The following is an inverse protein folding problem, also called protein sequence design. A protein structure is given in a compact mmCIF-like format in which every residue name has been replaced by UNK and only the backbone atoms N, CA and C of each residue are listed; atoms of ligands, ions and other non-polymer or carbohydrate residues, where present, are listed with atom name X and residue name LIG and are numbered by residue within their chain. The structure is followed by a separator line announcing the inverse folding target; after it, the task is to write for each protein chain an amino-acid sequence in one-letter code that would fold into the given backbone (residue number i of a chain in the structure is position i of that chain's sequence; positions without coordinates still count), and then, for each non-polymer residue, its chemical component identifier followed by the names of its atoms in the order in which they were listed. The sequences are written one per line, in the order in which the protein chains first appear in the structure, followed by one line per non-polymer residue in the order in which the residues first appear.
data_IF_733505119810
#
_entry.id   IF_733505119810
#
_cell.length_a   1.000
_cell.length_b   1.000
_cell.length_c   1.000
_cell.angle_alpha   90.00
_cell.angle_beta   90.00
_cell.angle_gamma   90.00
#
_symmetry.space_group_name_H-M   'P 1'
#
loop_
_entity.id
_entity.type
_entity.pdbx_description
1 polymer ?
#
# COMPACT_ATOMS: atom_id res chain seq x y z
N UNK A 1 -9.71 26.61 -10.42
CA UNK A 1 -10.33 25.15 -10.25
C UNK A 1 -10.44 23.98 -10.68
N UNK A 2 -11.39 24.22 -11.80
CA UNK A 2 -11.62 23.69 -12.85
C UNK A 2 -10.83 22.02 -13.42
N UNK A 3 -9.96 23.12 -14.23
CA UNK A 3 -8.02 22.41 -14.80
C UNK A 3 -7.42 22.07 -13.78
N UNK A 4 -7.14 21.71 -12.29
CA UNK A 4 -6.82 20.97 -11.35
C UNK A 4 -7.60 19.75 -11.47
N UNK A 5 -8.62 19.37 -11.18
CA UNK A 5 -9.44 18.37 -11.41
C UNK A 5 -8.98 17.45 -12.54
N UNK A 6 -9.47 18.05 -14.11
CA UNK A 6 -8.99 17.83 -15.58
C UNK A 6 -7.62 17.01 -15.37
N UNK A 7 -6.87 17.72 -15.08
CA UNK A 7 -5.30 17.61 -14.96
C UNK A 7 -5.10 16.40 -13.83
N UNK A 8 -5.61 16.09 -13.04
CA UNK A 8 -5.59 15.27 -11.97
C UNK A 8 -6.73 13.78 -12.61
N UNK A 9 -7.59 13.70 -13.01
CA UNK A 9 -8.09 12.62 -13.81
C UNK A 9 -7.20 12.25 -15.38
N UNK A 10 -6.52 13.38 -15.95
CA UNK A 10 -5.61 12.99 -16.72
C UNK A 10 -4.20 11.94 -16.62
N UNK A 11 -4.14 12.59 -15.17
CA UNK A 11 -2.74 11.57 -14.56
C UNK A 11 -3.44 10.17 -14.05
N UNK A 12 -4.62 10.57 -13.25
CA UNK A 12 -5.52 9.22 -13.33
C UNK A 12 -4.96 8.11 -13.97
N UNK A 13 -6.00 8.44 -15.38
CA UNK A 13 -5.40 7.98 -16.73
C UNK A 13 -4.38 7.28 -17.27
N UNK A 14 -3.40 8.10 -16.44
CA UNK A 14 -1.69 7.93 -16.97
C UNK A 14 -1.35 6.73 -15.80
N UNK A 15 -1.51 6.90 -14.60
CA UNK A 15 -1.08 6.10 -13.81
C UNK A 15 -1.82 4.52 -14.34
N UNK A 16 -3.55 4.93 -14.60
CA UNK A 16 -4.15 3.55 -15.20
C UNK A 16 -3.34 2.34 -15.95
N UNK A 17 -2.75 3.49 -16.87
CA UNK A 17 -1.95 2.67 -18.76
C UNK A 17 -0.80 2.36 -18.01
N UNK A 18 0.32 3.16 -17.08
CA UNK A 18 1.39 2.42 -16.71
C UNK A 18 1.15 1.20 -15.66
N UNK A 19 0.09 1.54 -14.54
CA UNK A 19 -0.22 0.34 -13.97
C UNK A 19 -0.31 -1.14 -14.85
N UNK A 20 -0.75 -0.44 -16.07
CA UNK A 20 -1.60 -2.43 -16.66
C UNK A 20 -0.33 -2.59 -17.72
N UNK A 21 0.51 -1.77 -17.98
CA UNK A 21 1.81 -2.21 -19.09
C UNK A 21 2.44 -2.97 -18.42
N UNK A 22 3.36 -3.75 -19.23
CA UNK A 22 4.14 -4.50 -18.63
C UNK A 22 5.29 -4.06 -18.64
N UNK A 23 6.12 -4.38 -17.60
CA UNK A 23 7.22 -3.80 -17.35
C UNK A 23 8.42 -5.04 -17.50
N UNK A 24 9.77 -4.16 -16.87
CA UNK A 24 10.54 -5.70 -16.42
C UNK A 24 10.38 -6.61 -15.17
N UNK A 25 10.62 -7.71 -15.35
CA UNK A 25 10.41 -8.78 -14.34
C UNK A 25 11.13 -8.42 -13.13
N UNK A 26 10.19 -8.05 -12.37
CA UNK A 26 11.24 -6.94 -10.91
C UNK A 26 10.93 -8.45 -9.60
N UNK A 27 12.02 -9.14 -9.51
CA UNK A 27 11.69 -10.25 -8.28
C UNK A 27 10.80 -9.76 -6.98
N UNK A 28 10.78 -8.54 -6.71
CA UNK A 28 10.04 -8.21 -5.17
C UNK A 28 8.49 -7.74 -5.26
N UNK A 29 8.36 -7.53 -6.99
CA UNK A 29 7.16 -7.40 -7.88
C UNK A 29 6.67 -8.68 -8.31
N UNK A 30 6.87 -9.82 -8.29
CA UNK A 30 6.25 -11.29 -8.55
C UNK A 30 6.54 -12.51 -7.75
N UNK A 31 7.93 -12.47 -7.50
CA UNK A 31 8.16 -13.82 -7.39
C UNK A 31 8.14 -13.60 -5.36
N UNK A 32 8.18 -12.65 -4.68
CA UNK A 32 8.54 -12.61 -3.46
C UNK A 32 7.15 -11.84 -2.90
N UNK A 33 6.54 -12.06 -3.73
CA UNK A 33 4.47 -11.30 -3.37
C UNK A 33 3.79 -12.00 -3.54
N UNK A 34 3.14 -11.74 -4.86
CA UNK A 34 1.77 -12.68 -5.28
C UNK A 34 2.01 -13.95 -5.35
N UNK A 35 3.20 -14.06 -5.46
CA UNK A 35 3.72 -16.20 -6.04
C UNK A 35 3.76 -16.81 -5.25
N UNK A 36 3.77 -16.22 -4.22
CA UNK A 36 4.00 -17.03 -2.96
C UNK A 36 2.79 -17.56 -2.28
N UNK A 37 1.71 -16.37 -2.47
CA UNK A 37 0.41 -16.36 -2.16
C UNK A 37 -0.43 -17.51 -2.89
N UNK A 38 -0.12 -17.26 -4.39
CA UNK A 38 -0.84 -17.94 -5.33
C UNK A 38 -0.57 -19.64 -5.07
N UNK A 39 0.50 -19.66 -4.89
CA UNK A 39 1.19 -21.41 -4.72
C UNK A 39 0.25 -21.74 -3.44
N UNK A 40 0.49 -21.17 -1.79
CA UNK A 40 -0.05 -21.51 -1.10
C UNK A 40 -2.40 -21.67 -1.30
N UNK A 41 -2.55 -20.33 -1.86
CA UNK A 41 -4.02 -20.26 -2.26
C UNK A 41 -4.85 -20.80 -3.27
N UNK A 42 -4.05 -21.24 -4.48
CA UNK A 42 -4.45 -21.85 -5.63
C UNK A 42 -3.44 -22.91 -5.70
N UNK A 43 -2.92 -23.35 -5.30
CA UNK A 43 -2.13 -24.86 -5.49
C UNK A 43 -1.31 -25.15 -6.54
N UNK A 44 -1.04 -23.62 -7.22
CA UNK A 44 0.07 -23.13 -8.37
C UNK A 44 1.39 -24.41 -8.03
N UNK A 45 2.44 -24.83 -9.00
CA UNK A 45 3.63 -24.99 -8.69
C UNK A 45 4.32 -23.53 -8.80
N UNK A 46 5.02 -23.24 -8.30
CA UNK A 46 5.48 -22.00 -7.72
C UNK A 46 7.16 -21.85 -6.94
N UNK A 47 7.74 -21.17 -7.47
CA UNK A 47 9.07 -21.22 -6.92
C UNK A 47 9.26 -20.30 -5.49
N UNK A 48 9.07 -20.88 -4.42
CA UNK A 48 9.10 -20.00 -3.02
C UNK A 48 10.71 -19.25 -2.90
N UNK A 49 11.08 -18.56 -2.75
CA UNK A 49 12.30 -18.10 -2.99
C UNK A 49 13.06 -18.02 -1.36
N UNK A 50 14.62 -18.19 -1.27
CA UNK A 50 15.15 -18.61 -0.17
C UNK A 50 15.17 -17.19 1.37
N UNK A 51 13.98 -16.01 0.98
CA UNK A 51 13.19 -15.37 2.07
C UNK A 51 12.27 -16.47 2.97
N UNK A 52 11.62 -17.14 2.37
CA UNK A 52 10.35 -18.04 2.68
C UNK A 52 11.05 -19.47 3.58
N UNK A 53 11.92 -20.06 2.92
CA UNK A 53 12.06 -21.59 2.58
C UNK A 53 13.96 -21.75 3.67
N UNK A 54 14.21 -20.75 4.59
CA UNK A 54 15.84 -20.95 4.77
C UNK A 54 15.06 -21.06 6.12
N UNK A 55 15.78 -21.93 7.01
CA UNK A 55 15.34 -22.91 8.70
C UNK A 55 15.07 -21.44 9.58
N UNK A 56 15.27 -20.18 9.47
CA UNK A 56 14.89 -18.97 9.63
C UNK A 56 14.74 -18.11 8.82
N UNK A 57 13.40 -17.84 8.38
CA UNK A 57 13.20 -17.13 7.36
C UNK A 57 12.92 -15.44 8.26
N UNK A 58 13.55 -14.28 6.64
CA UNK A 58 13.78 -13.42 6.99
C UNK A 58 12.38 -12.90 6.80
N UNK A 59 11.38 -12.67 6.00
CA UNK A 59 9.89 -12.36 5.31
C UNK A 59 8.83 -12.80 6.62
N UNK A 60 8.07 -11.72 6.74
CA UNK A 60 6.63 -12.60 7.40
C UNK A 60 5.54 -13.31 6.42
N UNK A 61 5.13 -13.84 6.51
CA UNK A 61 3.86 -14.32 5.37
C UNK A 61 2.95 -13.09 5.56
N UNK A 62 2.79 -13.15 6.57
CA UNK A 62 1.08 -12.32 7.19
C UNK A 62 1.09 -11.15 6.75
N UNK A 63 1.84 -9.99 6.38
CA UNK A 63 1.60 -8.97 5.26
C UNK A 63 1.17 -9.32 4.05
N UNK A 64 1.87 -10.55 3.43
CA UNK A 64 1.56 -10.95 1.92
C UNK A 64 -0.07 -11.25 2.05
N UNK A 65 -1.09 -12.47 2.74
CA UNK A 65 -1.70 -12.59 2.74
C UNK A 65 -2.75 -11.25 3.26
N UNK A 66 -2.44 -10.28 3.66
CA UNK A 66 -3.46 -9.53 4.35
C UNK A 66 -3.52 -8.69 3.00
N UNK A 67 -2.94 -8.66 2.08
CA UNK A 67 -2.75 -7.76 0.59
C UNK A 67 -3.23 -8.79 -0.47
N UNK A 68 -2.88 -9.56 -0.36
CA UNK A 68 -3.22 -10.66 -1.80
C UNK A 68 -4.00 -11.87 -1.48
N UNK A 69 -4.40 -12.03 -0.26
CA UNK A 69 -5.46 -12.95 -0.10
C UNK A 69 -6.92 -12.52 -0.67
N UNK A 70 -6.94 -11.86 -0.26
CA UNK A 70 -8.50 -11.18 -0.32
C UNK A 70 -8.53 -11.07 -1.97
N UNK A 71 -8.15 -10.21 -3.02
CA UNK A 71 -8.47 -10.19 -4.43
C UNK A 71 -7.96 -11.51 -4.70
N UNK A 72 -7.06 -12.58 -4.17
CA UNK A 72 -6.73 -13.81 -5.07
C UNK A 72 -8.61 -14.81 -4.59
N UNK A 73 -9.38 -14.87 -3.27
CA UNK A 73 -10.41 -14.94 -3.25
C UNK A 73 -11.48 -14.59 -4.23
N UNK A 74 -11.24 -13.46 -4.13
CA UNK A 74 -12.16 -12.88 -5.13
C UNK A 74 -12.27 -13.20 -6.43
N UNK A 75 -10.97 -13.31 -6.58
CA UNK A 75 -10.07 -13.71 -8.14
C UNK A 75 -10.81 -15.11 -8.31
N UNK A 76 -10.65 -16.00 -7.26
CA UNK A 76 -10.65 -17.23 -7.29
C UNK A 76 -12.75 -17.20 -7.56
N UNK A 77 -13.53 -16.92 -6.73
CA UNK A 77 -14.48 -17.10 -6.98
C UNK A 77 -15.37 -16.65 -8.48
N UNK A 78 -14.84 -15.09 -8.89
CA UNK A 78 -15.28 -14.92 -10.23
C UNK A 78 -14.72 -15.80 -11.35
N UNK A 79 -13.69 -16.67 -11.25
CA UNK A 79 -13.12 -17.88 -12.04
C UNK A 79 -13.78 -18.51 -11.95
N UNK A 80 -14.84 -19.19 -10.98
CA UNK A 80 -15.24 -20.27 -10.57
C UNK A 80 -14.10 -21.71 -10.74
N UNK A 81 -13.22 -21.06 -10.09
CA UNK A 81 -12.20 -22.48 -9.02
C UNK A 81 -11.34 -21.28 -9.50
N UNK A 82 -9.87 -22.03 -10.35
CA UNK A 82 -8.55 -22.08 -11.26
C UNK A 82 -8.66 -20.77 -11.83
N UNK A 83 -7.80 -19.47 -11.53
CA UNK A 83 -8.12 -18.52 -12.17
C UNK A 83 -6.78 -18.12 -12.96
N UNK A 84 -6.56 -17.65 -14.56
CA UNK A 84 -5.14 -17.97 -15.11
C UNK A 84 -4.22 -16.57 -14.59
N UNK A 85 -3.08 -17.06 -14.74
CA UNK A 85 -1.79 -16.34 -14.30
C UNK A 85 -1.89 -15.07 -14.74
N UNK A 86 -2.84 -14.78 -15.71
CA UNK A 86 -2.25 -13.52 -16.58
C UNK A 86 -3.75 -12.61 -15.91
N UNK A 87 -4.94 -13.33 -15.05
CA UNK A 87 -6.36 -12.69 -14.92
C UNK A 87 -5.52 -12.47 -13.36
N UNK A 88 -5.10 -13.38 -12.78
CA UNK A 88 -4.03 -12.49 -11.48
C UNK A 88 -3.31 -11.58 -11.30
N UNK A 89 -2.21 -11.61 -12.47
CA UNK A 89 -1.39 -10.32 -12.99
C UNK A 89 -2.53 -9.03 -12.54
N UNK A 90 -3.11 -8.76 -13.78
CA UNK A 90 -3.92 -7.62 -14.12
C UNK A 90 -4.97 -7.21 -12.79
N UNK A 91 -5.42 -8.33 -11.91
CA UNK A 91 -6.17 -8.13 -10.97
C UNK A 91 -5.19 -7.28 -9.89
N UNK A 92 -4.11 -8.00 -9.88
CA UNK A 92 -3.04 -6.95 -8.69
C UNK A 92 -2.60 -5.71 -9.15
N UNK A 93 -2.22 -5.91 -10.52
CA UNK A 93 -2.31 -4.35 -11.01
C UNK A 93 -3.55 -3.64 -10.42
N UNK A 94 -4.68 -3.73 -10.79
CA UNK A 94 -5.69 -2.90 -10.82
C UNK A 94 -6.15 -2.59 -9.29
N UNK A 95 -5.46 -3.59 -8.02
CA UNK A 95 -5.28 -3.34 -6.68
C UNK A 95 -4.63 -2.48 -6.31
N UNK A 96 -3.11 -2.52 -6.95
CA UNK A 96 -2.29 -1.58 -6.31
C UNK A 96 -2.56 0.26 -7.18
N UNK A 97 -2.89 -0.21 -8.23
CA UNK A 97 -3.38 1.72 -8.80
C UNK A 97 -4.55 1.89 -7.69
N UNK A 98 -5.33 1.13 -7.35
CA UNK A 98 -6.59 1.28 -6.69
C UNK A 98 -5.81 1.63 -5.53
N UNK A 99 -4.98 1.29 -4.48
CA UNK A 99 -4.18 1.41 -3.37
C UNK A 99 -3.81 2.99 -3.80
N UNK A 100 -2.87 3.57 -4.51
CA UNK A 100 -2.35 4.55 -4.95
C UNK A 100 -3.33 5.50 -5.38
N UNK A 101 -4.48 5.40 -6.12
CA UNK A 101 -5.76 6.49 -6.25
C UNK A 101 -6.35 6.69 -5.00
N UNK A 102 -6.99 5.40 -4.32
CA UNK A 102 -7.78 5.90 -3.36
C UNK A 102 -7.22 5.93 -1.59
N UNK A 103 -6.28 5.15 -1.58
CA UNK A 103 -5.78 5.49 0.11
C UNK A 103 -4.32 6.01 -0.21
N UNK A 104 -3.88 6.32 -0.67
CA UNK A 104 -2.42 7.12 -0.47
C UNK A 104 -3.00 8.53 -1.13
N UNK A 105 -3.99 8.76 -2.16
CA UNK A 105 -4.14 10.22 -2.46
C UNK A 105 -4.91 10.90 -1.53
N UNK A 106 -6.28 9.98 -1.49
CA UNK A 106 -6.51 10.50 -0.02
C UNK A 106 -6.13 10.75 1.25
N UNK A 107 -4.99 10.18 1.58
CA UNK A 107 -4.62 10.14 2.79
C UNK A 107 -3.71 11.66 2.80
N UNK A 108 -2.74 12.09 1.25
CA UNK A 108 -2.50 13.27 1.36
C UNK A 108 -3.18 14.74 1.35
N UNK A 109 -4.67 14.13 0.60
CA UNK A 109 -5.63 15.14 1.18
C UNK A 109 -5.96 15.68 2.41
N UNK A 110 -6.28 14.94 3.08
CA UNK A 110 -6.33 14.23 5.06
C UNK A 110 -4.81 14.99 5.28
N UNK A 111 -4.15 14.48 5.26
CA UNK A 111 -2.50 15.38 5.54
C UNK A 111 -2.90 17.10 5.49
N UNK A 112 -2.85 17.40 4.14
CA UNK A 112 -3.06 18.60 3.73
C UNK A 112 -4.24 19.36 3.95
N UNK A 113 -5.33 18.73 5.08
CA UNK A 113 -6.62 19.63 4.98
C UNK A 113 -7.50 19.92 3.97
N UNK A 114 -7.26 19.15 2.65
CA UNK A 114 -7.70 19.86 1.32
C UNK A 114 -8.78 19.17 0.95
N UNK A 115 -9.87 20.01 0.68
CA UNK A 115 -11.16 19.49 -0.43
C UNK A 115 -10.94 18.97 -1.04
N UNK A 116 -9.70 19.42 -2.25
CA UNK A 116 -9.42 19.51 -3.27
C UNK A 116 -7.95 19.15 -4.20
N UNK A 117 -7.72 18.82 -5.06
CA UNK A 117 -6.35 18.47 -5.38
C UNK A 117 -5.49 19.88 -5.15
N UNK A 118 -4.46 19.58 -4.25
CA UNK A 118 -3.91 21.06 -4.30
C UNK A 118 -2.85 20.28 -5.11
N UNK A 119 -2.04 21.48 -4.82
CA UNK A 119 -0.35 21.36 -5.38
C UNK A 119 0.54 20.37 -4.91
N UNK A 120 0.27 19.88 -3.55
CA UNK A 120 1.15 18.55 -3.48
C UNK A 120 1.07 17.55 -4.05
N UNK A 121 -0.54 17.32 -3.99
CA UNK A 121 -1.21 16.31 -4.81
C UNK A 121 -0.84 15.66 -5.84
N UNK A 122 -1.21 16.86 -6.92
CA UNK A 122 -0.59 16.79 -8.33
C UNK A 122 0.41 16.93 -8.72
N UNK A 123 1.95 17.12 -7.82
CA UNK A 123 3.13 16.96 -8.02
C UNK A 123 3.18 15.26 -7.65
N UNK A 124 2.94 14.62 -6.62
CA UNK A 124 2.54 13.24 -6.06
C UNK A 124 2.21 12.31 -7.67
N UNK A 125 1.28 13.33 -7.84
CA UNK A 125 0.18 12.53 -9.02
C UNK A 125 1.17 12.80 -10.57
N UNK A 126 1.57 13.54 -10.19
CA UNK A 126 2.75 13.46 -11.85
C UNK A 126 4.49 12.92 -11.41
N UNK A 127 4.16 12.25 -10.44
CA UNK A 127 5.42 11.75 -10.04
C UNK A 127 6.00 10.63 -10.42
N UNK A 128 6.80 10.37 -11.21
CA UNK A 128 7.69 9.45 -11.63
C UNK A 128 7.87 8.01 -10.54
N UNK A 129 8.05 7.73 -9.26
CA UNK A 129 7.74 7.42 -8.08
C UNK A 129 5.86 6.85 -7.97
N UNK A 130 5.38 7.58 -8.20
CA UNK A 130 4.53 7.22 -8.39
C UNK A 130 3.47 6.23 -9.58
N UNK A 131 4.10 6.74 -10.56
CA UNK A 131 3.84 5.66 -11.99
C UNK A 131 4.20 4.27 -12.02
N UNK A 132 5.90 4.37 -11.48
CA UNK A 132 6.58 3.70 -11.67
C UNK A 132 6.55 2.14 -10.33
N UNK A 133 6.42 2.75 -8.96
CA UNK A 133 6.71 2.21 -7.58
C UNK A 133 5.15 1.90 -7.10
N UNK A 134 4.47 2.92 -6.57
CA UNK A 134 3.28 3.13 -6.30
C UNK A 134 1.84 2.00 -6.67
N UNK A 135 1.77 2.37 -8.25
CA UNK A 135 1.40 1.52 -8.76
C UNK A 135 1.21 0.24 -9.53
N UNK A 136 2.57 -0.24 -8.79
CA UNK A 136 3.09 -1.68 -8.92
C UNK A 136 3.12 -2.39 -7.64
N UNK A 137 3.25 -3.50 -7.77
CA UNK A 137 3.09 -4.73 -6.50
C UNK A 137 3.95 -5.02 -5.56
N UNK A 138 4.80 -3.67 -5.25
CA UNK A 138 5.88 -3.98 -4.01
C UNK A 138 5.33 -3.91 -3.14
N UNK A 139 6.48 -4.24 -2.10
CA UNK A 139 6.18 -3.99 -1.02
C UNK A 139 6.68 -2.46 -0.07
N UNK A 140 7.25 -1.71 -0.87
CA UNK A 140 7.36 0.04 -0.87
C UNK A 140 6.41 0.51 -1.04
N UNK A 141 5.20 0.04 -1.34
CA UNK A 141 3.77 0.69 -2.21
C UNK A 141 2.75 0.41 -1.33
N UNK A 142 2.97 -0.89 -0.32
CA UNK A 142 2.25 -0.89 0.48
C UNK A 142 2.68 -0.14 2.10
N UNK A 143 3.92 -0.29 2.35
CA UNK A 143 4.65 0.27 3.34
C UNK A 143 4.30 2.14 3.09
N UNK A 144 4.11 2.69 1.71
CA UNK A 144 3.50 3.93 1.69
C UNK A 144 2.28 4.37 2.25
N UNK A 145 1.52 3.50 1.55
CA UNK A 145 0.06 3.82 2.22
C UNK A 145 -0.47 3.88 3.63
N UNK A 146 0.61 2.52 4.38
CA UNK A 146 0.19 2.45 5.58
C UNK A 146 1.42 3.59 6.45
N UNK A 147 2.20 3.91 5.47
CA UNK A 147 2.79 4.92 6.81
C UNK A 147 1.69 6.54 6.63
N UNK A 148 1.41 7.21 5.49
CA UNK A 148 0.62 7.54 5.44
C UNK A 148 -0.65 8.21 5.93
N UNK A 149 -1.49 6.65 6.10
CA UNK A 149 -2.50 6.67 6.81
C UNK A 149 -2.08 6.68 8.50
N UNK A 150 -0.71 6.29 8.98
CA UNK A 150 -0.33 6.14 10.23
C UNK A 150 -0.24 7.48 10.48
N UNK A 151 0.80 8.43 9.81
CA UNK A 151 0.50 9.73 10.15
C UNK A 151 -0.62 10.71 10.18
N UNK A 152 -1.91 10.32 9.03
CA UNK A 152 -3.36 11.05 9.19
C UNK A 152 -3.65 10.62 10.61
N UNK A 153 -3.71 9.12 11.24
CA UNK A 153 -3.95 8.85 12.48
C UNK A 153 -3.21 9.68 13.88
N UNK A 154 -2.06 10.06 13.33
CA UNK A 154 -0.79 10.47 14.43
C UNK A 154 -1.47 11.77 14.36
N UNK A 155 -1.78 12.78 13.09
CA UNK A 155 -2.55 14.06 13.60
C UNK A 155 -3.35 13.87 14.19
N UNK A 156 -4.49 13.45 13.63
CA UNK A 156 -6.14 12.93 14.48
C UNK A 156 -5.83 12.79 15.98
N UNK A 157 -4.98 12.16 16.55
CA UNK A 157 -4.93 12.13 18.13
C UNK A 157 -4.01 13.15 18.98
N UNK A 158 -2.91 14.22 17.72
CA UNK A 158 -2.91 15.08 18.44
C UNK A 158 -3.64 16.24 18.32
N UNK A 159 -4.56 16.22 17.20
CA UNK A 159 -5.42 17.63 17.46
C UNK A 159 -6.41 17.21 18.00
N UNK A 160 -7.07 16.21 18.76
CA UNK A 160 -7.98 15.83 19.53
C UNK A 160 -7.96 16.31 20.81
N UNK A 161 -9.38 16.94 21.20
CA UNK A 161 -8.99 17.45 22.82
C UNK A 161 -8.82 16.50 23.97
N UNK A 162 -9.00 15.17 23.56
CA UNK A 162 -9.21 13.75 24.64
C UNK A 162 -8.61 12.70 23.55
N UNK A 163 -7.87 11.78 24.61
CA UNK A 163 -7.13 10.50 23.94
C UNK A 163 -8.19 10.03 23.49
N UNK A 164 -8.02 9.76 21.74
CA UNK A 164 -8.69 8.35 21.37
C UNK A 164 -8.24 6.81 21.09
N UNK A 165 -8.99 6.15 21.94
CA UNK A 165 -7.90 4.82 22.28
C UNK A 165 -8.37 4.16 20.79
N UNK A 166 -9.05 4.04 19.81
CA UNK A 166 -9.56 3.67 19.05
C UNK A 166 -8.21 3.93 17.43
N UNK A 167 -7.85 5.72 17.67
CA UNK A 167 -6.92 5.63 16.75
C UNK A 167 -5.36 5.31 17.11
N UNK A 168 -5.39 5.25 18.68
CA UNK A 168 -4.18 4.61 18.83
C UNK A 168 -3.80 3.26 18.72
N UNK A 169 -5.39 2.51 18.90
CA UNK A 169 -4.93 0.94 18.69
C UNK A 169 -4.66 0.82 17.13
N UNK A 170 -5.99 1.54 16.48
CA UNK A 170 -5.36 1.74 14.81
C UNK A 170 -4.00 2.13 14.07
N UNK A 171 -3.35 2.83 14.45
CA UNK A 171 -1.88 3.52 14.88
C UNK A 171 -1.41 2.36 14.86
N UNK A 172 -1.25 1.38 16.63
CA UNK A 172 -0.36 0.69 16.61
C UNK A 172 -0.50 -0.88 16.14
N UNK A 173 -1.73 -0.83 15.12
CA UNK A 173 -1.84 -1.69 14.14
C UNK A 173 -1.03 -1.57 12.92
N UNK A 174 -1.05 -0.53 12.63
CA UNK A 174 -0.51 0.06 11.44
C UNK A 174 1.13 -0.15 11.65
N UNK A 175 1.87 0.39 12.55
CA UNK A 175 2.96 0.22 12.75
C UNK A 175 3.35 -1.42 13.19
N UNK A 176 2.70 -1.88 13.58
CA UNK A 176 2.95 -3.58 13.86
C UNK A 176 3.45 -4.18 12.15
N UNK A 177 2.00 -4.04 11.37
CA UNK A 177 1.82 -4.35 10.30
C UNK A 177 2.72 -3.75 9.11
N UNK A 178 2.97 -2.49 9.44
CA UNK A 178 4.29 -2.14 8.55
C UNK A 178 6.00 -2.28 9.02
N UNK A 179 5.47 -2.41 10.13
CA UNK A 179 7.18 -3.03 10.66
C UNK A 179 7.27 -4.51 9.93
N UNK A 180 6.35 -5.48 9.97
CA UNK A 180 6.31 -6.64 9.56
C UNK A 180 6.65 -6.68 8.06
N UNK A 181 5.25 -5.72 6.95
CA UNK A 181 5.94 -5.72 5.81
C UNK A 181 7.69 -5.03 5.41
N UNK A 182 8.08 -4.01 6.13
CA UNK A 182 9.30 -3.66 6.14
C UNK A 182 10.00 -3.16 7.08
N UNK A 183 10.99 -3.58 7.49
CA UNK A 183 11.94 -3.57 8.55
C UNK A 183 12.35 -2.53 8.69
N UNK A 184 12.10 -1.53 7.90
CA UNK A 184 12.67 0.63 7.52
C UNK A 184 11.47 1.13 7.90
N UNK A 185 10.15 0.47 8.50
CA UNK A 185 8.95 1.50 8.83
C UNK A 185 8.99 2.36 9.62
N UNK A 186 9.82 1.92 11.10
CA UNK A 186 9.53 2.75 12.32
C UNK A 186 10.34 3.67 11.91
N UNK A 187 11.28 3.74 11.41
CA UNK A 187 12.44 4.44 10.95
C UNK A 187 11.26 5.92 10.65
N UNK A 188 10.38 6.04 9.92
CA UNK A 188 9.34 6.98 9.14
C UNK A 188 8.83 7.73 10.33
N UNK A 189 8.35 6.93 10.91
CA UNK A 189 7.50 7.03 12.33
C UNK A 189 8.02 7.85 13.66
N UNK A 190 9.48 7.19 13.45
CA UNK A 190 10.12 8.29 14.80
C UNK A 190 10.04 9.58 15.26
N UNK A 191 10.81 10.48 13.99
CA UNK A 191 10.52 11.80 13.77
C UNK A 191 8.75 12.44 13.72
N UNK A 192 7.91 11.93 13.57
CA UNK A 192 6.48 12.20 13.47
C UNK A 192 5.68 11.84 15.56
N UNK A 193 6.07 10.53 15.47
CA UNK A 193 5.62 9.99 17.26
C UNK A 193 6.52 10.63 18.29
N UNK A 194 7.46 12.16 18.08
CA UNK A 194 7.76 12.44 19.22
C UNK A 194 6.77 13.72 19.53
N UNK A 195 5.67 14.11 18.30
CA UNK A 195 4.87 14.73 18.54
C UNK A 195 3.83 14.32 19.40
N UNK A 196 3.57 13.22 19.94
CA UNK A 196 2.87 12.45 20.89
C UNK A 196 3.32 12.44 22.03
N UNK A 197 4.28 12.61 22.38
CA UNK A 197 5.13 12.55 23.36
C UNK A 197 4.66 14.00 24.44
N UNK A 198 4.45 15.02 23.18
CA UNK A 198 3.73 16.44 23.53
C UNK A 198 2.67 16.26 24.06
N UNK A 199 1.94 15.61 23.36
CA UNK A 199 0.46 15.33 23.64
C UNK A 199 -0.45 14.65 24.69
N UNK A 200 0.59 13.71 24.91
CA UNK A 200 0.25 12.65 26.08
C UNK A 200 1.50 12.92 27.68
N UNK A 201 1.99 13.72 27.62
CA UNK A 201 3.10 14.07 28.96
C UNK A 201 3.08 15.67 29.12
N UNK A 202 2.27 16.36 28.24
CA UNK A 202 2.22 18.37 28.55
C UNK A 202 0.36 18.29 28.67
#
# INVERSE_FOLDING_TARGET
MAWKRRLYLSLALARLYFALTPSYIHPDEHFQGPEVVAGEHFGWKVTRTWEFTTEKPIRSYVPLLAVYAMPMTLLQWIANGDPSPTMLFYAVRLLFYFFSMVYEDWALLELGSATMPNGGLLLTASSWVTWSIQTRSFSNSVETVILLWSLVFLKRIVEAKAPSIRNCVVLGLFTVFGTFNRITFPAFLILPGLSLLKHFFT
#
